data_IF_213380194799
#
_entry.id   IF_213380194799
#
_cell.length_a   1.000
_cell.length_b   1.000
_cell.length_c   1.000
_cell.angle_alpha   90.00
_cell.angle_beta   90.00
_cell.angle_gamma   90.00
#
_symmetry.space_group_name_H-M   'P 1'
#
loop_
_entity.id
_entity.type
_entity.pdbx_description
1 polymer ?
#
# COMPACT_ATOMS: atom_id res chain seq x y z
N UNK A 1 1.63 31.93 5.02
CA UNK A 1 0.89 31.12 5.59
C UNK A 1 -0.34 30.95 4.86
N UNK A 2 -1.17 29.65 5.33
CA UNK A 2 -2.38 29.87 4.73
C UNK A 2 -3.70 29.54 6.00
N UNK A 3 -4.41 29.77 5.16
CA UNK A 3 -5.84 29.47 6.13
C UNK A 3 -6.45 28.23 5.89
N UNK A 4 -7.07 27.39 6.69
CA UNK A 4 -7.86 26.82 6.55
C UNK A 4 -9.49 26.30 7.09
N UNK A 5 -10.02 25.97 6.28
CA UNK A 5 -11.51 25.53 7.18
C UNK A 5 -11.72 24.24 7.26
N UNK A 6 -11.60 23.14 7.96
CA UNK A 6 -12.17 22.03 8.16
C UNK A 6 -14.09 21.73 8.55
N UNK A 7 -14.54 20.94 8.17
CA UNK A 7 -16.32 20.36 8.43
C UNK A 7 -15.62 18.76 8.29
N UNK A 8 -16.21 18.91 9.81
CA UNK A 8 -16.22 17.43 10.29
C UNK A 8 -18.23 16.76 10.37
N UNK A 9 -18.49 15.76 9.84
CA UNK A 9 -19.71 15.31 9.99
C UNK A 9 -19.93 13.84 9.56
N UNK A 10 -21.45 13.69 10.17
CA UNK A 10 -21.39 12.12 9.56
C UNK A 10 -22.36 12.05 8.05
N UNK A 11 -22.09 11.46 7.04
CA UNK A 11 -22.90 11.29 5.91
C UNK A 11 -24.38 10.86 6.46
N UNK A 12 -24.16 9.01 6.90
CA UNK A 12 -24.96 8.65 7.50
C UNK A 12 -24.49 7.54 8.71
N UNK A 13 -25.16 6.79 8.89
CA UNK A 13 -24.95 4.98 10.33
C UNK A 13 -23.55 4.55 9.87
N UNK A 14 -23.07 4.61 8.79
CA UNK A 14 -21.69 3.91 8.21
C UNK A 14 -20.45 4.90 7.60
N UNK A 15 -20.51 5.98 7.19
CA UNK A 15 -19.94 6.93 6.91
C UNK A 15 -19.39 8.52 7.72
N UNK A 16 -18.06 8.52 7.85
CA UNK A 16 -18.22 9.76 8.47
C UNK A 16 -17.19 10.14 7.68
N UNK A 17 -17.34 11.30 7.35
CA UNK A 17 -16.69 12.73 6.66
C UNK A 17 -15.68 13.31 7.26
N UNK A 18 -14.52 14.22 6.84
CA UNK A 18 -13.87 15.57 7.12
C UNK A 18 -13.38 15.90 5.49
N UNK A 19 -13.93 17.41 5.30
CA UNK A 19 -13.91 18.07 4.72
C UNK A 19 -12.69 19.14 5.04
N UNK A 20 -11.63 19.47 4.18
CA UNK A 20 -10.35 20.39 4.24
C UNK A 20 -10.64 21.11 2.93
N UNK A 21 -10.93 22.88 3.30
CA UNK A 21 -10.42 23.43 2.23
C UNK A 21 -9.13 24.72 2.99
N UNK A 22 -8.35 24.12 2.11
CA UNK A 22 -7.12 25.41 2.41
C UNK A 22 -6.49 26.00 1.07
N UNK A 23 -6.21 27.71 1.66
CA UNK A 23 -5.63 28.89 0.50
C UNK A 23 -5.07 29.30 1.55
N UNK A 24 -4.11 30.39 0.73
CA UNK A 24 -3.64 31.75 1.06
C UNK A 24 -4.54 32.60 1.27
N UNK A 25 -5.55 32.54 0.39
CA UNK A 25 -6.46 33.34 1.20
C UNK A 25 -8.33 32.73 0.27
N UNK A 26 -8.57 32.73 1.96
CA UNK A 26 -9.57 31.47 1.74
C UNK A 26 -11.20 32.04 1.81
N UNK A 27 -11.18 33.31 2.05
CA UNK A 27 -12.69 34.34 1.89
C UNK A 27 -13.55 34.00 0.46
N UNK A 28 -12.21 33.82 -0.67
CA UNK A 28 -12.93 33.78 -2.33
C UNK A 28 -12.75 32.49 -2.50
N UNK A 29 -12.99 31.19 -1.65
CA UNK A 29 -12.67 30.12 -2.45
C UNK A 29 -13.69 29.13 -1.26
N UNK A 30 -14.31 29.86 -0.40
CA UNK A 30 -15.48 28.70 0.13
C UNK A 30 -16.74 28.40 -0.09
N UNK A 31 -17.33 27.40 -1.01
CA UNK A 31 -18.44 27.27 -1.30
C UNK A 31 -18.79 25.50 -0.77
N UNK A 32 -19.93 25.54 -0.18
CA UNK A 32 -20.36 24.10 0.49
C UNK A 32 -22.04 24.35 0.67
N UNK A 33 -22.53 23.03 0.59
CA UNK A 33 -24.16 23.46 0.22
C UNK A 33 -24.39 22.24 0.71
N UNK A 34 -25.57 22.46 2.27
CA UNK A 34 -26.05 21.15 2.59
C UNK A 34 -27.70 21.23 2.72
N UNK A 35 -28.13 20.33 1.72
CA UNK A 35 -29.66 20.29 1.25
C UNK A 35 -30.51 18.98 1.99
N UNK A 36 -30.76 18.70 3.26
CA UNK A 36 -31.25 17.42 4.18
C UNK A 36 -30.05 16.86 3.90
N UNK A 37 -29.85 15.41 3.27
CA UNK A 37 -28.95 14.43 3.38
C UNK A 37 -27.87 14.69 2.26
N UNK A 38 -28.04 15.46 1.67
CA UNK A 38 -27.17 15.87 0.79
C UNK A 38 -26.00 16.61 0.89
N UNK A 39 -24.89 16.33 0.71
CA UNK A 39 -23.65 17.25 1.08
C UNK A 39 -23.00 17.66 -0.25
N UNK A 40 -22.73 19.18 -0.68
CA UNK A 40 -22.28 19.33 -2.08
C UNK A 40 -21.14 20.39 -1.23
N UNK A 41 -20.09 20.29 -2.16
CA UNK A 41 -18.51 20.89 -2.28
C UNK A 41 -18.21 21.20 -3.84
N UNK A 42 -18.47 22.42 -3.84
CA UNK A 42 -18.24 23.45 -5.43
C UNK A 42 -17.15 24.21 -5.50
N UNK A 43 -16.55 24.31 -6.78
CA UNK A 43 -15.73 25.60 -6.95
C UNK A 43 -16.31 25.82 -8.65
N UNK A 44 -15.78 27.07 -8.78
CA UNK A 44 -15.30 27.38 -10.64
C UNK A 44 -15.46 26.34 -11.38
N UNK A 45 -16.27 25.37 -11.83
CA UNK A 45 -15.63 23.65 -12.65
C UNK A 45 -15.34 22.98 -11.53
N UNK A 46 -15.57 22.50 -10.25
CA UNK A 46 -15.51 21.38 -9.73
C UNK A 46 -16.95 20.97 -8.77
N UNK A 47 -16.68 19.83 -8.76
CA UNK A 47 -17.66 19.46 -7.88
C UNK A 47 -17.64 18.32 -7.46
N UNK A 48 -18.21 18.36 -5.88
CA UNK A 48 -18.18 16.73 -5.17
C UNK A 48 -19.52 17.11 -4.51
N UNK A 49 -20.32 15.77 -4.98
CA UNK A 49 -21.65 15.66 -4.17
C UNK A 49 -21.51 14.35 -3.07
N UNK A 50 -21.83 14.90 -2.16
CA UNK A 50 -22.24 13.58 -0.78
C UNK A 50 -23.60 13.09 -0.94
N UNK A 51 -24.09 11.89 -1.16
CA UNK A 51 -25.28 11.54 -1.18
C UNK A 51 -25.26 10.24 -0.33
N UNK A 52 -26.50 9.75 0.47
CA UNK A 52 -27.06 8.84 1.55
C UNK A 52 -25.78 7.49 0.83
N UNK A 53 -25.98 7.15 -0.06
CA UNK A 53 -25.32 5.72 -0.79
C UNK A 53 -24.69 6.24 -2.25
N UNK A 54 -24.03 7.37 -2.51
CA UNK A 54 -23.15 7.75 -3.79
C UNK A 54 -22.46 9.03 -3.71
N UNK A 55 -21.96 8.86 -4.61
CA UNK A 55 -20.62 9.97 -4.98
C UNK A 55 -20.76 10.57 -5.97
N UNK A 56 -21.04 11.93 -6.30
CA UNK A 56 -20.94 12.48 -7.87
C UNK A 56 -19.83 12.83 -7.45
N UNK A 57 -19.12 13.32 -8.48
CA UNK A 57 -17.90 14.29 -8.77
C UNK A 57 -17.45 14.78 -10.27
N UNK A 58 -16.96 15.46 -10.73
CA UNK A 58 -16.84 16.72 -11.66
C UNK A 58 -15.69 17.69 -11.52
N UNK A 59 -14.77 17.70 -12.43
CA UNK A 59 -13.60 18.75 -12.44
C UNK A 59 -12.57 17.80 -12.53
N UNK A 60 -11.54 18.31 -12.37
CA UNK A 60 -10.07 18.31 -12.19
C UNK A 60 -9.51 17.74 -11.36
N UNK A 61 -10.17 17.07 -10.61
CA UNK A 61 -9.89 16.20 -9.14
C UNK A 61 -9.55 14.72 -9.57
N UNK A 62 -9.55 14.00 -8.20
CA UNK A 62 -9.13 12.76 -8.57
C UNK A 62 -9.41 11.92 -7.00
N UNK A 63 -9.02 10.80 -6.62
CA UNK A 63 -9.26 9.90 -5.31
C UNK A 63 -7.66 9.46 -5.21
N UNK A 64 -7.51 9.07 -3.89
CA UNK A 64 -6.48 8.74 -3.05
C UNK A 64 -6.73 8.37 -1.87
N UNK A 65 -5.91 7.18 -1.79
CA UNK A 65 -5.90 6.34 -0.37
C UNK A 65 -4.72 5.27 -0.57
N UNK A 66 -4.18 5.12 1.00
CA UNK A 66 -3.11 4.17 1.08
C UNK A 66 -3.46 2.76 0.12
N UNK A 67 -1.94 2.40 -0.31
CA UNK A 67 -2.57 0.65 -0.55
C UNK A 67 -2.57 -0.32 0.49
N UNK A 68 -3.99 -0.87 0.18
CA UNK A 68 -4.39 -2.34 1.39
C UNK A 68 -3.37 -3.42 0.85
N UNK A 69 -2.28 -3.93 2.22
CA UNK A 69 -1.93 -5.16 1.36
C UNK A 69 -2.69 -6.46 1.23
N UNK A 70 -2.05 -7.08 0.32
CA UNK A 70 -2.63 -8.05 -0.62
C UNK A 70 -4.10 -7.65 -1.58
N UNK A 71 -3.90 -5.79 -1.46
CA UNK A 71 -4.74 -6.38 -2.85
C UNK A 71 -3.86 -5.69 -4.39
N UNK A 72 -4.44 -5.75 -5.07
CA UNK A 72 -3.92 -5.74 -6.53
C UNK A 72 -2.74 -4.35 -6.60
N UNK A 73 -1.43 -4.36 -6.59
CA UNK A 73 -0.70 -2.88 -6.91
C UNK A 73 -0.26 -3.26 -8.17
N UNK A 74 -0.38 -2.13 -9.33
CA UNK A 74 0.59 -2.00 -10.20
C UNK A 74 2.25 -2.27 -9.99
N UNK A 75 2.70 -3.09 -10.64
CA UNK A 75 4.23 -3.36 -10.45
C UNK A 75 5.30 -2.11 -10.49
N UNK A 76 4.48 -1.20 -11.44
CA UNK A 76 5.53 0.67 -11.50
C UNK A 76 5.30 0.98 -10.17
N UNK A 77 3.86 0.90 -9.10
CA UNK A 77 4.30 1.31 -8.13
C UNK A 77 4.72 0.72 -7.09
N UNK A 78 4.51 -0.86 -6.99
CA UNK A 78 5.38 -1.71 -6.06
C UNK A 78 6.75 -1.36 -5.92
N UNK A 79 7.23 -1.43 -7.14
CA UNK A 79 8.58 -1.96 -7.41
C UNK A 79 9.34 -0.48 -6.34
N UNK A 80 8.77 0.65 -6.64
CA UNK A 80 8.85 2.30 -6.27
C UNK A 80 8.56 1.93 -4.23
N UNK A 81 9.61 1.40 -3.25
CA UNK A 81 9.93 1.29 -2.18
C UNK A 81 8.98 3.08 -1.62
N UNK A 82 9.44 3.62 -2.01
CA UNK A 82 8.38 5.45 -1.59
C UNK A 82 6.88 5.16 -1.43
N UNK A 83 6.46 4.65 -2.67
CA UNK A 83 5.23 4.68 -3.15
C UNK A 83 3.85 4.38 -2.35
N UNK A 84 2.94 4.62 -1.98
CA UNK A 84 2.38 4.32 -0.96
C UNK A 84 1.12 4.48 -1.11
N UNK A 85 1.12 5.30 -1.81
CA UNK A 85 -0.79 5.17 -2.09
C UNK A 85 -1.18 5.11 -3.21
N UNK A 86 -2.19 4.80 -3.74
CA UNK A 86 -3.18 4.62 -5.07
C UNK A 86 -3.84 6.37 -5.18
N UNK A 87 -3.00 6.62 -6.23
CA UNK A 87 -4.28 8.05 -7.24
C UNK A 87 -4.27 7.96 -8.10
N UNK A 88 -5.74 7.89 -8.50
CA UNK A 88 -6.55 7.93 -9.41
C UNK A 88 -7.37 9.63 -9.91
N UNK A 89 -7.35 9.77 -11.02
CA UNK A 89 -7.95 11.13 -11.57
C UNK A 89 -9.16 11.09 -12.62
N UNK A 90 -10.01 11.11 -12.63
CA UNK A 90 -11.36 11.01 -12.85
C UNK A 90 -11.36 11.21 -14.51
N UNK A 91 -10.41 11.68 -14.95
CA UNK A 91 -11.03 11.36 -16.31
C UNK A 91 -9.35 10.69 -17.21
N UNK A 92 -8.30 9.83 -15.93
CA UNK A 92 -7.24 9.46 -16.70
C UNK A 92 -7.22 7.50 -17.31
N UNK A 93 -7.03 7.35 -18.25
CA UNK A 93 -7.35 6.07 -18.53
C UNK A 93 -6.21 5.18 -19.67
N UNK A 94 -5.99 4.29 -19.26
CA UNK A 94 -4.88 3.87 -20.46
C UNK A 94 -5.04 3.40 -21.58
N UNK A 95 -4.96 3.81 -22.71
CA UNK A 95 -4.29 3.02 -23.85
C UNK A 95 -3.99 1.87 -24.17
N UNK A 96 -3.91 1.32 -24.98
CA UNK A 96 -3.71 -0.47 -25.22
C UNK A 96 -2.05 -0.98 -25.15
N UNK A 97 -1.07 0.72 -25.60
CA UNK A 97 -0.01 0.47 -25.38
C UNK A 97 0.81 0.74 -23.99
N UNK A 98 -0.04 0.64 -22.98
CA UNK A 98 -0.13 1.15 -21.38
C UNK A 98 0.06 2.85 -21.44
N UNK A 99 -0.49 3.71 -22.45
CA UNK A 99 0.61 5.44 -21.93
C UNK A 99 -1.07 5.48 -21.31
N UNK A 100 -0.80 6.35 -20.07
CA UNK A 100 -2.02 7.19 -19.27
C UNK A 100 -1.95 8.70 -20.18
N UNK A 101 -3.38 8.03 -20.55
CA UNK A 101 -3.94 9.61 -21.08
C UNK A 101 -5.16 9.86 -20.24
N UNK A 102 -5.17 11.90 -20.27
CA UNK A 102 -6.25 12.37 -19.84
C UNK A 102 -6.89 12.75 -20.42
N UNK A 103 -8.86 12.29 -20.56
CA UNK A 103 -9.61 12.71 -21.27
C UNK A 103 -10.24 14.29 -20.68
N UNK A 104 -11.15 14.92 -21.44
CA UNK A 104 -12.02 15.93 -20.91
C UNK A 104 -13.73 14.95 -20.05
N UNK A 105 -13.86 13.87 -20.22
CA UNK A 105 -14.68 13.07 -19.55
C UNK A 105 -14.07 12.95 -18.07
N UNK A 106 -14.46 13.82 -17.09
CA UNK A 106 -13.95 13.77 -15.54
C UNK A 106 -15.50 13.71 -14.76
N UNK A 107 -16.98 13.17 -15.22
CA UNK A 107 -17.99 13.45 -14.53
C UNK A 107 -18.46 12.12 -14.31
N UNK A 108 -18.61 11.68 -12.91
CA UNK A 108 -19.05 10.91 -12.92
C UNK A 108 -19.68 10.33 -11.61
N UNK A 109 -20.13 9.10 -11.15
CA UNK A 109 -21.21 8.68 -10.06
C UNK A 109 -20.47 7.07 -9.48
N UNK A 110 -19.74 6.96 -8.33
CA UNK A 110 -19.90 5.94 -7.58
C UNK A 110 -20.52 5.76 -6.22
N UNK A 111 -20.74 4.39 -6.30
CA UNK A 111 -21.55 3.99 -5.23
C UNK A 111 -20.49 3.78 -3.86
N UNK A 112 -21.07 4.20 -3.15
CA UNK A 112 -19.94 4.21 -1.50
C UNK A 112 -19.55 3.07 -1.25
N UNK A 113 -20.50 2.02 -1.64
CA UNK A 113 -20.02 0.49 -1.18
C UNK A 113 -18.76 0.47 -2.27
N UNK A 114 -18.66 0.70 -3.45
CA UNK A 114 -17.78 0.70 -4.16
C UNK A 114 -16.13 1.37 -3.97
N UNK A 115 -16.67 1.96 -3.20
CA UNK A 115 -15.25 2.85 -3.02
C UNK A 115 -14.78 2.59 -2.21
N UNK A 116 -14.99 1.61 -1.09
CA UNK A 116 -14.57 0.71 -0.12
C UNK A 116 -14.05 -0.68 -0.79
N UNK A 117 -14.61 -0.82 -1.59
CA UNK A 117 -13.95 -1.82 -2.14
C UNK A 117 -12.81 -1.93 -3.05
N UNK A 118 -12.83 -0.96 -3.84
CA UNK A 118 -11.95 -0.77 -5.25
C UNK A 118 -10.88 0.05 -4.31
N UNK A 119 -10.91 1.13 -3.55
CA UNK A 119 -10.00 2.02 -2.30
C UNK A 119 -9.91 0.55 -1.44
N UNK A 120 -9.59 1.55 -0.57
CA UNK A 120 -8.96 1.26 0.91
C UNK A 120 -10.04 0.89 1.54
N UNK A 121 -10.44 -0.32 2.44
CA UNK A 121 -11.67 -0.39 2.95
C UNK A 121 -12.05 0.05 4.13
N UNK A 122 -11.02 1.04 4.63
CA UNK A 122 -11.53 2.42 5.71
C UNK A 122 -11.26 3.79 5.22
N UNK A 123 -10.33 4.26 4.67
CA UNK A 123 -10.45 5.46 4.47
C UNK A 123 -10.14 5.87 2.80
N UNK A 124 -10.75 6.79 2.30
CA UNK A 124 -10.57 7.22 1.04
C UNK A 124 -10.71 8.60 0.40
N UNK A 125 -9.51 9.56 -0.11
CA UNK A 125 -9.33 10.87 0.07
C UNK A 125 -10.05 10.94 -1.29
N UNK A 126 -10.54 12.16 -1.55
CA UNK A 126 -10.91 12.70 -2.77
C UNK A 126 -10.77 14.27 -3.01
N UNK A 127 -9.95 14.56 -4.00
CA UNK A 127 -9.63 16.18 -4.34
C UNK A 127 -9.79 16.87 -5.62
N UNK A 128 -9.85 18.11 -4.89
CA UNK A 128 -9.90 18.59 -6.83
C UNK A 128 -9.22 20.12 -6.12
N UNK A 129 -9.02 20.98 -7.16
CA UNK A 129 -7.82 22.18 -7.50
C UNK A 129 -8.49 23.20 -7.93
N UNK A 130 -9.01 24.86 -7.25
CA UNK A 130 -9.28 25.77 -7.71
C UNK A 130 -8.45 26.75 -7.86
N UNK A 131 -8.65 27.57 -8.43
CA UNK A 131 -7.34 28.78 -8.95
C UNK A 131 -7.42 29.50 -10.28
N UNK A 132 -5.97 29.75 -10.88
CA UNK A 132 -5.71 29.58 -12.54
C UNK A 132 -5.48 28.90 -12.92
N UNK A 133 -6.26 28.09 -13.04
CA UNK A 133 -6.05 26.70 -13.51
C UNK A 133 -7.13 27.09 -15.10
N UNK A 134 -6.42 27.00 -16.09
CA UNK A 134 -6.67 27.85 -17.11
C UNK A 134 -6.54 26.20 -18.29
N UNK A 135 -7.63 26.18 -19.36
CA UNK A 135 -7.50 25.29 -20.48
C UNK A 135 -8.24 23.98 -19.91
N UNK A 136 -8.58 23.12 -20.68
CA UNK A 136 -8.97 21.87 -21.26
C UNK A 136 -8.59 21.27 -20.08
N UNK A 137 -9.71 20.37 -19.21
CA UNK A 137 -9.54 19.02 -18.02
C UNK A 137 -8.52 18.42 -17.87
N UNK A 138 -8.48 17.46 -19.23
CA UNK A 138 -7.23 17.03 -19.60
C UNK A 138 -5.83 17.39 -19.61
N UNK A 139 -5.59 19.10 -19.64
CA UNK A 139 -4.29 19.76 -19.38
C UNK A 139 -4.56 20.29 -17.99
N UNK A 140 -6.10 20.05 -16.81
CA UNK A 140 -5.25 20.63 -15.80
C UNK A 140 -5.18 19.26 -15.13
N UNK A 141 -5.52 18.26 -15.21
CA UNK A 141 -5.08 16.91 -14.71
C UNK A 141 -3.71 16.93 -14.85
N UNK A 142 -3.22 17.17 -15.89
CA UNK A 142 -1.59 16.75 -16.13
C UNK A 142 -0.67 17.55 -15.28
N UNK A 143 -1.22 18.79 -15.39
CA UNK A 143 -0.52 20.20 -14.58
C UNK A 143 -0.48 19.35 -12.97
N UNK A 144 -1.86 19.15 -12.31
CA UNK A 144 -1.98 18.70 -11.24
C UNK A 144 -0.80 17.51 -10.98
N UNK A 145 -1.36 15.89 -11.78
CA UNK A 145 -0.62 15.03 -11.68
C UNK A 145 1.07 15.65 -11.43
N UNK A 146 1.86 16.61 -12.58
CA UNK A 146 3.05 17.21 -12.18
C UNK A 146 2.99 17.70 -11.07
N UNK A 147 1.95 18.32 -10.37
CA UNK A 147 2.57 18.99 -9.40
C UNK A 147 2.35 18.30 -7.77
N UNK A 148 1.16 17.62 -7.66
CA UNK A 148 0.87 17.08 -6.40
C UNK A 148 0.99 15.16 -6.43
N UNK A 149 1.62 14.79 -7.40
CA UNK A 149 1.43 13.55 -7.92
C UNK A 149 2.25 12.87 -7.06
N UNK A 150 3.57 13.37 -7.06
CA UNK A 150 5.01 12.43 -6.34
C UNK A 150 4.30 13.10 -4.65
N UNK A 151 3.63 14.03 -4.24
CA UNK A 151 3.54 14.18 -2.98
C UNK A 151 1.88 13.03 -2.47
N UNK A 152 1.46 12.70 -3.75
CA UNK A 152 -0.04 12.36 -2.86
C UNK A 152 0.53 10.89 -3.02
N UNK A 153 0.98 9.87 -4.31
CA UNK A 153 1.97 9.08 -4.17
C UNK A 153 2.55 8.62 -3.14
N UNK A 154 3.49 9.81 -2.10
CA UNK A 154 4.84 8.84 -1.40
C UNK A 154 4.44 9.40 0.31
N UNK A 155 3.04 10.55 0.00
CA UNK A 155 2.90 11.10 1.44
C UNK A 155 2.89 9.67 2.71
N UNK A 156 3.39 9.99 3.89
CA UNK A 156 3.32 9.02 4.90
C UNK A 156 1.80 9.93 5.56
N UNK A 157 0.95 10.58 5.29
CA UNK A 157 0.31 12.02 6.45
C UNK A 157 -1.69 11.10 5.09
N UNK A 158 -1.26 10.03 5.04
CA UNK A 158 -2.35 9.60 4.11
C UNK A 158 -2.42 8.46 5.23
N UNK A 159 -4.48 8.62 5.52
CA UNK A 159 -4.97 7.49 6.38
C UNK A 159 -5.82 7.38 7.26
N UNK A 160 -5.66 6.67 8.51
CA UNK A 160 -7.30 7.86 9.50
C UNK A 160 -6.65 8.66 10.49
N UNK A 161 -5.83 8.89 10.36
CA UNK A 161 -5.03 9.91 11.01
C UNK A 161 -5.35 11.42 11.07
N UNK A 162 -4.86 12.75 11.71
CA UNK A 162 -5.29 13.94 11.34
C UNK A 162 -4.33 14.56 10.08
N UNK A 163 -5.22 15.24 9.26
CA UNK A 163 -4.55 15.35 7.62
C UNK A 163 -4.19 16.83 7.70
N UNK A 164 -3.64 17.60 9.21
CA UNK A 164 -3.02 18.71 8.65
C UNK A 164 -1.83 18.33 8.13
N UNK A 165 -0.84 17.93 8.38
CA UNK A 165 0.46 17.36 7.71
C UNK A 165 0.00 17.27 6.48
N UNK A 166 -0.83 16.50 5.67
CA UNK A 166 -0.87 16.29 4.46
C UNK A 166 -1.10 17.17 3.92
N UNK A 167 -2.16 18.42 4.59
CA UNK A 167 -3.03 19.60 4.07
C UNK A 167 -1.41 20.60 3.57
N UNK A 168 -0.65 20.61 4.67
CA UNK A 168 0.33 20.99 4.83
C UNK A 168 1.36 21.49 3.75
N UNK A 169 1.49 20.11 3.30
CA UNK A 169 2.29 19.42 2.27
C UNK A 169 1.86 19.80 1.02
N UNK A 170 0.54 19.40 0.50
CA UNK A 170 -0.22 19.90 -0.49
C UNK A 170 -0.34 21.69 -0.96
N UNK A 171 -0.77 22.54 0.14
CA UNK A 171 -0.39 23.72 -0.15
C UNK A 171 0.41 24.48 -0.10
N UNK A 172 1.27 23.56 0.39
CA UNK A 172 2.78 24.34 0.20
C UNK A 172 3.45 24.37 -1.51
N UNK A 173 2.60 23.82 -2.43
CA UNK A 173 2.93 23.04 -3.84
C UNK A 173 2.05 23.80 -4.66
N UNK A 174 0.36 24.35 -4.11
CA UNK A 174 -0.14 24.85 -4.55
C UNK A 174 -0.05 26.92 -4.74
N UNK A 175 -0.04 27.21 -5.84
CA UNK A 175 0.25 29.12 -6.13
C UNK A 175 -0.61 29.71 -4.87
N UNK A 176 -0.54 30.91 -4.85
CA UNK A 176 -1.20 31.52 -3.65
C UNK A 176 -3.00 32.05 -4.24
N UNK A 177 -2.95 31.79 -5.20
CA UNK A 177 -4.32 32.25 -5.78
C UNK A 177 -5.10 30.72 -6.52
N UNK A 178 -4.69 29.57 -5.65
CA UNK A 178 -5.17 28.47 -5.70
C UNK A 178 -5.68 28.15 -4.18
N UNK A 179 -6.68 26.96 -4.60
CA UNK A 179 -7.66 26.83 -3.53
C UNK A 179 -7.50 24.99 -3.29
N UNK A 180 -6.96 24.21 -2.30
CA UNK A 180 -7.24 22.70 -2.01
C UNK A 180 -8.50 22.68 -1.62
N UNK A 181 -9.60 21.68 -2.41
CA UNK A 181 -10.23 21.23 -1.24
C UNK A 181 -10.00 19.44 -1.02
N UNK A 182 -10.00 19.28 0.23
CA UNK A 182 -9.63 17.77 0.59
C UNK A 182 -10.75 17.00 1.35
N UNK A 183 -11.36 16.23 0.70
CA UNK A 183 -12.07 15.36 1.52
C UNK A 183 -12.18 13.73 1.88
N UNK A 184 -12.32 13.61 2.87
CA UNK A 184 -11.53 11.92 3.50
C UNK A 184 -13.12 11.41 3.94
N UNK A 185 -13.11 9.61 3.51
CA UNK A 185 -14.10 9.56 3.66
C UNK A 185 -14.15 8.13 4.93
N UNK A 186 -14.69 7.72 5.90
CA UNK A 186 -14.33 7.18 7.00
C UNK A 186 -15.66 5.75 7.26
N UNK A 187 -15.17 4.85 6.55
CA UNK A 187 -15.87 3.81 6.96
C UNK A 187 -16.05 3.07 8.34
N UNK A 188 -16.89 3.79 9.20
CA UNK A 188 -17.10 3.62 10.67
C UNK A 188 -17.30 1.62 11.01
N UNK A 189 -17.99 1.05 10.53
CA UNK A 189 -17.84 -0.48 10.90
C UNK A 189 -16.35 -1.04 10.67
N UNK A 190 -16.26 -0.76 9.32
CA UNK A 190 -14.34 -1.23 9.10
C UNK A 190 -13.33 -0.85 9.86
N UNK A 191 -13.38 0.33 10.33
CA UNK A 191 -12.33 0.92 11.25
C UNK A 191 -12.71 0.19 12.47
N UNK A 192 -13.94 0.01 13.16
CA UNK A 192 -14.06 -0.27 14.27
C UNK A 192 -14.06 -1.87 14.28
N UNK A 193 -13.76 -2.48 13.36
CA UNK A 193 -12.96 -4.12 13.21
C UNK A 193 -12.24 -3.88 13.34
N UNK A 194 -11.15 -3.22 12.75
CA UNK A 194 -9.91 -3.13 12.37
C UNK A 194 -9.03 -2.84 13.50
N UNK A 195 -9.90 -1.54 14.27
CA UNK A 195 -9.17 -1.51 15.97
C UNK A 195 -9.31 -2.06 16.76
N UNK A 196 -10.52 -3.04 16.89
CA UNK A 196 -10.59 -4.38 17.63
C UNK A 196 -9.73 -5.63 17.15
N UNK A 197 -9.21 -6.01 15.65
CA UNK A 197 -8.73 -6.79 14.94
C UNK A 197 -7.29 -6.65 15.60
N UNK A 198 -6.55 -5.75 14.92
CA UNK A 198 -5.59 -4.74 15.94
C UNK A 198 -5.08 -5.17 17.23
N UNK A 199 -6.05 -4.56 17.97
CA UNK A 199 -5.81 -4.21 19.58
C UNK A 199 -5.84 -6.07 20.22
N UNK A 200 -6.66 -7.21 19.62
CA UNK A 200 -6.40 -8.16 19.73
C UNK A 200 -5.38 -9.01 19.18
N UNK A 201 -4.58 -8.86 17.76
CA UNK A 201 -3.50 -9.81 17.09
C UNK A 201 -2.30 -9.06 17.53
N UNK A 202 -2.82 -7.62 18.32
CA UNK A 202 -0.80 -7.39 18.30
C UNK A 202 -0.45 -7.64 20.16
N UNK A 203 -1.47 -8.10 20.84
CA UNK A 203 -1.06 -8.45 21.92
C UNK A 203 -1.17 -9.43 21.86
N UNK A 204 -1.33 -10.33 21.22
CA UNK A 204 -0.87 -12.37 21.07
C UNK A 204 -0.11 -13.09 20.46
N UNK A 205 -0.12 -12.04 19.11
CA UNK A 205 -0.06 -12.99 17.22
C UNK A 205 -0.63 -13.78 17.17
N UNK A 206 -1.95 -13.97 17.77
CA UNK A 206 -2.73 -15.32 17.53
C UNK A 206 -4.06 -14.77 18.02
N UNK A 207 -4.82 -14.84 17.49
CA UNK A 207 -6.08 -14.54 17.63
C UNK A 207 -6.81 -16.06 17.90
N UNK A 208 -7.36 -16.33 19.12
CA UNK A 208 -7.59 -17.54 20.14
C UNK A 208 -9.04 -17.52 19.91
N UNK A 209 -9.82 -18.56 20.19
CA UNK A 209 -11.25 -18.86 19.81
C UNK A 209 -12.13 -17.73 20.38
N UNK A 210 -11.99 -17.05 21.16
CA UNK A 210 -13.01 -16.50 22.57
C UNK A 210 -12.70 -15.28 21.57
N UNK A 211 -11.58 -14.83 21.40
CA UNK A 211 -11.38 -13.52 20.01
C UNK A 211 -12.05 -13.49 18.95
N UNK A 212 -11.82 -14.49 18.61
CA UNK A 212 -12.49 -14.95 17.17
C UNK A 212 -14.34 -14.58 16.77
N UNK A 213 -14.58 -15.49 18.23
CA UNK A 213 -16.06 -15.27 18.65
C UNK A 213 -16.34 -13.53 18.97
N UNK A 214 -15.62 -13.16 19.62
CA UNK A 214 -15.91 -11.21 20.03
C UNK A 214 -15.67 -10.78 18.39
N UNK A 215 -14.67 -10.84 17.06
CA UNK A 215 -15.03 -10.15 15.79
C UNK A 215 -15.89 -10.99 14.87
N UNK A 216 -16.21 -12.06 15.26
CA UNK A 216 -17.26 -12.34 14.41
C UNK A 216 -18.98 -12.00 14.80
N UNK A 217 -18.95 -11.74 16.04
CA UNK A 217 -20.18 -11.32 16.37
C UNK A 217 -20.09 -9.69 15.66
N UNK A 218 -19.02 -8.66 16.23
CA UNK A 218 -18.99 -7.20 16.07
C UNK A 218 -19.13 -7.37 14.23
N UNK A 219 -18.53 -8.34 13.47
CA UNK A 219 -18.89 -8.31 12.11
C UNK A 219 -20.39 -8.50 11.61
N UNK A 220 -21.04 -9.10 12.28
CA UNK A 220 -22.72 -9.65 12.26
C UNK A 220 -22.99 -8.56 12.76
N UNK A 221 -22.62 -7.51 13.98
CA UNK A 221 -23.50 -6.90 14.35
C UNK A 221 -23.55 -5.56 13.55
N UNK A 222 -22.35 -5.18 12.69
CA UNK A 222 -22.02 -4.21 11.64
C UNK A 222 -22.30 -4.73 10.25
N UNK A 223 -22.83 -5.97 9.96
CA UNK A 223 -23.16 -6.58 8.15
C UNK A 223 -21.85 -5.84 7.55
N UNK A 224 -20.73 -6.86 8.21
CA UNK A 224 -19.70 -6.41 7.33
C UNK A 224 -19.26 -7.89 6.66
N UNK A 225 -19.40 -8.00 5.11
CA UNK A 225 -18.83 -8.72 4.81
C UNK A 225 -17.51 -9.76 4.84
N UNK A 226 -17.49 -11.30 4.54
CA UNK A 226 -16.42 -11.97 4.94
C UNK A 226 -14.94 -11.79 4.02
N UNK A 227 -15.16 -11.16 2.79
CA UNK A 227 -13.96 -10.65 1.71
C UNK A 227 -13.40 -9.15 2.46
N UNK A 228 -14.45 -8.33 2.64
CA UNK A 228 -13.75 -7.01 3.53
C UNK A 228 -13.03 -7.39 5.07
N UNK A 229 -13.95 -8.13 5.95
CA UNK A 229 -13.02 -8.94 7.01
C UNK A 229 -11.59 -9.16 6.81
N UNK A 230 -11.42 -10.20 5.44
CA UNK A 230 -10.56 -10.71 5.44
C UNK A 230 -9.32 -9.64 4.92
N UNK A 231 -9.80 -8.54 3.86
CA UNK A 231 -8.85 -7.60 3.63
C UNK A 231 -8.28 -7.00 5.02
N UNK A 232 -8.80 -6.76 5.48
CA UNK A 232 -8.78 -5.68 6.79
C UNK A 232 -7.69 -7.01 7.72
N UNK A 233 -7.97 -7.49 7.66
CA UNK A 233 -7.29 -8.55 8.44
C UNK A 233 -5.55 -8.87 8.10
N UNK A 234 -5.49 -9.28 6.92
CA UNK A 234 -4.42 -9.15 6.24
C UNK A 234 -3.72 -7.62 6.20
N UNK A 235 -4.10 -7.21 6.06
CA UNK A 235 -3.60 -5.86 6.20
C UNK A 235 -3.02 -5.26 7.77
N UNK A 236 -4.34 -5.27 8.85
CA UNK A 236 -3.18 -4.91 9.83
C UNK A 236 -2.29 -5.95 10.17
N UNK A 237 -2.37 -7.56 9.95
CA UNK A 237 -1.70 -8.43 10.37
C UNK A 237 0.22 -8.05 9.64
N UNK A 238 -0.10 -7.42 8.43
CA UNK A 238 1.15 -7.06 7.38
C UNK A 238 1.73 -5.56 8.02
N UNK A 239 0.77 -4.65 9.14
CA UNK A 239 1.14 -3.56 9.61
C UNK A 239 1.67 -3.79 11.26
N UNK A 240 1.85 -5.04 11.83
CA UNK A 240 2.37 -5.44 13.02
C UNK A 240 3.96 -4.92 12.60
N UNK A 241 4.63 -4.25 13.15
CA UNK A 241 6.50 -4.04 12.61
C UNK A 241 7.22 -5.33 12.37
N UNK A 242 6.86 -6.41 13.56
CA UNK A 242 7.74 -7.79 13.02
C UNK A 242 7.43 -8.74 11.60
N UNK A 243 6.13 -8.34 11.39
CA UNK A 243 6.23 -9.16 10.25
C UNK A 243 6.35 -8.08 9.29
N UNK A 244 6.23 -6.71 9.46
CA UNK A 244 6.12 -6.21 7.61
C UNK A 244 7.65 -5.86 7.64
N UNK A 245 8.89 -6.17 8.75
CA UNK A 245 10.19 -6.35 8.42
C UNK A 245 10.30 -7.49 7.41
N UNK A 246 10.11 -8.99 7.69
CA UNK A 246 10.57 -9.74 7.30
C UNK A 246 9.38 -10.01 5.70
N UNK A 247 8.26 -9.36 5.63
CA UNK A 247 7.43 -9.30 4.43
C UNK A 247 8.00 -8.12 3.72
N UNK A 248 8.21 -7.31 4.43
CA UNK A 248 8.80 -6.52 2.67
C UNK A 248 10.08 -7.00 2.50
N UNK A 249 11.43 -7.59 3.26
CA UNK A 249 12.33 -8.04 2.68
C UNK A 249 11.71 -8.80 2.05
N UNK A 250 11.04 -9.97 2.03
CA UNK A 250 10.35 -11.14 0.99
C UNK A 250 10.01 -10.39 -0.43
N UNK A 251 8.81 -9.53 -0.24
CA UNK A 251 8.14 -8.29 -1.28
C UNK A 251 9.93 -8.29 -2.22
N UNK A 252 10.44 -7.30 -1.67
CA UNK A 252 11.74 -6.97 -2.44
C UNK A 252 12.37 -7.89 -2.84
N UNK A 253 12.65 -8.96 -2.68
CA UNK A 253 13.52 -10.28 -3.59
C UNK A 253 12.54 -10.91 -4.56
N UNK A 254 11.29 -10.82 -4.35
CA UNK A 254 10.29 -11.33 -5.85
C UNK A 254 10.18 -10.02 -6.67
N UNK A 255 10.30 -8.73 -6.10
CA UNK A 255 10.38 -7.64 -7.45
C UNK A 255 11.69 -7.88 -7.69
N UNK A 256 12.35 -7.92 -7.54
CA UNK A 256 13.63 -8.03 -8.16
C UNK A 256 14.10 -8.71 -8.92
N UNK A 257 13.46 -10.49 -8.91
CA UNK A 257 13.42 -11.62 -9.56
C UNK A 257 12.19 -10.98 -10.86
N UNK A 258 10.98 -10.63 -10.40
CA UNK A 258 10.50 -9.98 -11.64
C UNK A 258 11.12 -9.33 -12.75
N UNK A 259 11.92 -8.08 -11.59
CA UNK A 259 12.34 -7.06 -13.20
C UNK A 259 13.39 -8.11 -13.75
N UNK A 260 13.98 -9.09 -12.76
CA UNK A 260 15.54 -9.77 -13.96
C UNK A 260 14.30 -11.07 -14.96
N UNK A 261 13.25 -11.34 -14.83
CA UNK A 261 12.59 -12.07 -14.97
C UNK A 261 12.87 -13.50 -15.05
N UNK A 262 13.62 -13.96 -14.08
CA UNK A 262 14.35 -15.11 -13.60
C UNK A 262 14.37 -14.93 -11.73
N UNK A 263 14.49 -16.31 -11.24
CA UNK A 263 14.43 -16.81 -10.38
C UNK A 263 15.93 -17.68 -10.00
N UNK A 264 16.97 -17.09 -9.28
CA UNK A 264 17.93 -17.87 -9.40
C UNK A 264 18.01 -18.64 -8.07
N UNK A 265 19.05 -19.75 -7.78
CA UNK A 265 18.79 -20.65 -6.81
C UNK A 265 19.25 -19.68 -5.36
N UNK A 266 20.36 -18.70 -5.30
CA UNK A 266 20.65 -17.74 -3.95
C UNK A 266 19.44 -17.00 -3.67
N UNK A 267 19.02 -16.94 -4.66
CA UNK A 267 17.04 -15.93 -4.42
C UNK A 267 15.68 -16.98 -3.69
N UNK A 268 16.24 -17.92 -3.75
CA UNK A 268 15.03 -19.18 -3.72
C UNK A 268 15.69 -19.16 -2.41
N UNK A 269 16.96 -20.03 -2.44
CA UNK A 269 17.43 -20.34 -0.95
C UNK A 269 16.94 -18.88 0.38
N UNK A 270 16.65 -17.93 -0.11
CA UNK A 270 16.74 -16.61 0.86
C UNK A 270 14.98 -16.24 1.23
N UNK A 271 14.47 -16.62 0.33
CA UNK A 271 13.10 -16.71 0.37
C UNK A 271 12.59 -17.92 0.87
N UNK A 272 12.85 -18.95 1.01
CA UNK A 272 13.29 -20.41 1.93
C UNK A 272 13.40 -20.17 2.88
N UNK A 273 14.23 -19.75 3.52
CA UNK A 273 14.65 -18.83 4.90
C UNK A 273 14.12 -18.24 5.48
N UNK A 274 12.93 -17.21 4.54
CA UNK A 274 12.19 -15.90 5.50
C UNK A 274 11.10 -16.64 5.64
N UNK A 275 10.40 -17.56 4.45
CA UNK A 275 9.51 -18.63 4.65
C UNK A 275 9.67 -19.44 6.56
N UNK A 276 10.62 -19.72 6.69
CA UNK A 276 11.14 -20.45 7.60
C UNK A 276 10.95 -19.31 9.17
N UNK A 277 12.09 -18.75 9.04
CA UNK A 277 11.83 -17.43 10.01
C UNK A 277 10.11 -16.68 9.99
N UNK A 278 9.85 -16.91 9.18
CA UNK A 278 8.10 -16.52 9.34
C UNK A 278 7.47 -17.52 10.35
N UNK A 279 7.17 -18.59 10.10
CA UNK A 279 6.82 -19.84 10.90
C UNK A 279 7.27 -19.62 12.46
N UNK A 280 8.68 -19.50 12.92
CA UNK A 280 9.09 -19.20 13.88
C UNK A 280 8.81 -18.01 14.58
N UNK A 281 8.31 -16.69 14.05
CA UNK A 281 7.59 -15.48 13.88
C UNK A 281 6.48 -15.20 14.52
N UNK A 282 5.76 -16.73 14.31
CA UNK A 282 4.04 -16.71 13.93
C UNK A 282 3.86 -15.75 12.75
N UNK A 283 4.00 -15.44 11.71
CA UNK A 283 3.49 -14.80 11.07
C UNK A 283 2.90 -15.40 10.06
N UNK A 284 1.79 -14.43 9.94
CA UNK A 284 0.46 -15.78 8.99
C UNK A 284 1.20 -16.17 7.84
N UNK A 285 1.03 -17.19 7.24
CA UNK A 285 1.19 -17.59 5.99
C UNK A 285 0.69 -17.38 4.95
N UNK A 286 -0.93 -16.39 4.90
CA UNK A 286 -1.43 -15.62 4.16
C UNK A 286 -0.63 -14.41 3.39
N UNK A 287 -0.25 -13.56 4.30
CA UNK A 287 0.84 -12.64 3.52
C UNK A 287 1.92 -13.10 2.52
N UNK A 288 2.86 -13.99 2.57
CA UNK A 288 3.58 -14.93 1.83
C UNK A 288 3.03 -15.33 0.18
N UNK A 289 1.56 -16.01 0.75
CA UNK A 289 0.96 -16.53 -0.40
C UNK A 289 0.19 -15.81 -1.39
N UNK A 290 -0.29 -14.05 -0.79
CA UNK A 290 -0.73 -12.93 -1.95
C UNK A 290 0.56 -11.92 -2.62
N UNK A 291 1.75 -12.04 -1.86
CA UNK A 291 2.96 -11.62 -2.32
C UNK A 291 3.24 -12.72 -3.37
N UNK A 292 3.60 -13.85 -3.60
CA UNK A 292 3.72 -15.39 -4.56
C UNK A 292 2.52 -15.22 -5.90
N UNK A 293 1.58 -15.17 -4.98
CA UNK A 293 0.08 -14.71 -6.27
C UNK A 293 0.13 -13.75 -7.41
N UNK A 294 0.60 -12.33 -6.17
CA UNK A 294 1.17 -11.30 -7.13
C UNK A 294 2.53 -10.66 -8.07
N UNK A 295 3.25 -11.87 -7.66
CA UNK A 295 4.75 -11.48 -8.38
C UNK A 295 5.69 -12.84 -8.47
N UNK A 296 5.15 -13.96 -8.33
CA UNK A 296 5.72 -14.88 -9.49
C UNK A 296 4.87 -15.39 -10.51
N UNK A 297 5.11 -14.92 -11.34
CA UNK A 297 4.57 -15.14 -12.99
C UNK A 297 5.20 -16.68 -13.54
N UNK A 298 4.41 -17.35 -14.09
CA UNK A 298 4.54 -18.49 -14.59
C UNK A 298 5.51 -18.67 -15.74
N UNK A 299 5.83 -17.61 -16.07
CA UNK A 299 6.77 -17.57 -17.11
C UNK A 299 8.24 -17.45 -16.43
N UNK A 300 8.23 -16.75 -15.35
CA UNK A 300 10.01 -17.14 -14.51
C UNK A 300 10.45 -18.38 -14.89
N UNK A 301 11.69 -18.21 -15.28
CA UNK A 301 12.21 -19.17 -15.81
C UNK A 301 13.36 -19.46 -14.56
N UNK A 302 13.25 -20.57 -13.92
CA UNK A 302 14.44 -21.32 -13.36
C UNK A 302 15.38 -21.74 -13.71
N UNK A 303 16.75 -20.85 -13.39
CA UNK A 303 17.62 -21.40 -13.31
C UNK A 303 18.47 -22.30 -13.17
N UNK A 304 18.26 -23.39 -14.12
CA UNK A 304 18.95 -25.03 -13.50
C UNK A 304 19.95 -24.13 -13.64
N UNK A 305 21.51 -23.72 -12.77
CA UNK A 305 22.63 -23.90 -12.67
C UNK A 305 22.68 -25.00 -12.10
N UNK A 306 24.42 -25.78 -13.12
CA UNK A 306 24.39 -26.74 -12.09
C UNK A 306 25.22 -26.33 -11.14
N UNK A 307 24.57 -26.36 -9.86
CA UNK A 307 25.36 -25.62 -8.49
C UNK A 307 26.59 -26.58 -8.42
N UNK A 308 26.90 -25.91 -8.54
CA UNK A 308 28.95 -25.71 -7.90
C UNK A 308 28.66 -25.77 -6.71
N UNK A 309 29.14 -26.61 -5.56
CA UNK A 309 29.03 -26.17 -4.62
C UNK A 309 30.04 -25.44 -3.32
N UNK A 310 30.89 -24.26 -4.34
CA UNK A 310 31.41 -23.07 -3.94
C UNK A 310 30.34 -22.21 -4.32
N UNK A 311 29.22 -22.42 -5.21
CA UNK A 311 28.41 -21.44 -5.50
C UNK A 311 27.29 -21.58 -4.90
N UNK A 312 26.79 -22.56 -4.30
CA UNK A 312 25.57 -22.70 -2.90
C UNK A 312 26.63 -22.65 -1.33
N UNK A 313 28.15 -22.88 -1.08
CA UNK A 313 28.40 -22.51 -0.28
C UNK A 313 28.31 -20.52 0.24
N UNK A 314 28.46 -19.85 -1.03
CA UNK A 314 28.54 -18.50 -1.42
C UNK A 314 27.11 -18.51 -0.90
N UNK A 315 25.84 -18.57 -1.41
CA UNK A 315 24.92 -18.09 -1.52
C UNK A 315 24.08 -18.22 0.29
N UNK A 316 25.00 -19.28 1.21
CA UNK A 316 24.36 -19.48 2.36
C UNK A 316 24.97 -18.51 3.04
N UNK A 317 26.25 -18.21 2.60
CA UNK A 317 27.16 -17.09 3.29
C UNK A 317 27.27 -15.53 3.54
N UNK A 318 26.40 -15.45 2.01
CA UNK A 318 25.86 -13.99 2.02
C UNK A 318 24.28 -13.95 2.07
N UNK A 319 23.75 -14.71 2.33
CA UNK A 319 22.19 -14.70 3.25
C UNK A 319 22.91 -14.62 4.97
N UNK A 320 23.49 -14.90 5.54
CA UNK A 320 24.42 -14.54 7.00
C UNK A 320 24.36 -13.43 7.00
N UNK A 321 24.62 -12.38 5.86
CA UNK A 321 25.80 -10.84 6.36
C UNK A 321 24.34 -9.94 5.41
N UNK A 322 23.35 -10.45 5.98
CA UNK A 322 21.83 -9.76 5.97
C UNK A 322 22.10 -8.86 7.08
N UNK A 323 23.03 -8.47 7.39
CA UNK A 323 22.96 -7.13 9.06
C UNK A 323 22.05 -5.64 7.90
N UNK A 324 21.77 -4.99 6.52
CA UNK A 324 21.13 -3.88 6.04
C UNK A 324 19.63 -4.13 6.83
N UNK A 325 19.46 -5.19 6.93
CA UNK A 325 18.19 -6.07 7.75
C UNK A 325 17.93 -5.82 9.12
N UNK A 326 19.28 -6.13 10.09
CA UNK A 326 19.33 -6.28 11.37
C UNK A 326 18.21 -7.56 12.03
N UNK A 327 18.01 -8.54 10.97
CA UNK A 327 16.94 -9.89 10.85
C UNK A 327 18.42 -10.88 10.89
N UNK A 328 18.05 -11.21 12.17
CA UNK A 328 18.87 -12.54 12.84
C UNK A 328 18.19 -13.65 11.69
N UNK A 329 18.93 -13.71 10.63
CA UNK A 329 18.47 -15.43 9.60
C UNK A 329 20.02 -15.80 9.96
N UNK A 330 19.93 -16.12 11.52
CA UNK A 330 21.13 -17.54 11.68
C UNK A 330 20.73 -18.72 10.26
N UNK A 331 22.41 -19.41 10.57
CA UNK A 331 22.57 -20.74 9.66
C UNK A 331 21.51 -21.68 10.63
N UNK A 332 20.59 -21.87 9.55
CA UNK A 332 19.39 -23.64 9.33
C UNK A 332 19.88 -24.30 10.16
N UNK A 333 19.75 -25.65 10.58
CA UNK A 333 20.04 -26.91 10.13
C UNK A 333 20.20 -27.71 8.86
N UNK A 334 19.63 -26.78 7.66
CA UNK A 334 19.46 -27.26 6.46
C UNK A 334 20.73 -26.99 5.86
N UNK A 335 21.29 -25.60 5.84
CA UNK A 335 22.35 -24.45 5.77
C UNK A 335 23.79 -25.48 6.25
N UNK A 336 23.63 -26.33 7.38
CA UNK A 336 25.05 -26.87 8.23
C UNK A 336 25.05 -27.55 7.35
N UNK A 337 24.23 -28.58 6.60
CA UNK A 337 23.83 -30.25 6.52
C UNK A 337 24.69 -29.81 4.65
N UNK A 338 24.24 -28.91 4.06
CA UNK A 338 24.65 -28.44 2.90
C UNK A 338 26.33 -27.75 3.09
N UNK A 339 26.72 -26.98 3.92
CA UNK A 339 27.93 -26.65 4.37
C UNK A 339 28.65 -27.60 4.21
N UNK A 340 28.58 -28.73 5.46
CA UNK A 340 29.15 -30.25 5.59
C UNK A 340 29.39 -30.77 4.41
N UNK A 341 28.29 -31.18 3.02
CA UNK A 341 28.36 -31.46 2.23
C UNK A 341 29.62 -30.60 1.33
N UNK A 342 29.25 -29.59 0.91
CA UNK A 342 30.51 -29.04 0.20
C UNK A 342 31.44 -28.93 0.67
N UNK A 343 31.73 -28.94 2.12
CA UNK A 343 33.17 -29.17 2.49
C UNK A 343 34.05 -30.53 2.06
N UNK A 344 33.05 -31.56 2.30
CA UNK A 344 33.52 -33.10 2.02
C UNK A 344 33.86 -32.75 0.54
N UNK A 345 32.88 -32.36 -0.38
CA UNK A 345 33.24 -32.42 -1.80
C UNK A 345 34.92 -31.20 -2.10
N UNK A 346 34.66 -29.96 -1.53
CA UNK A 346 36.06 -29.43 -1.29
C UNK A 346 37.13 -30.03 -0.60
N UNK A 347 36.74 -31.04 0.16
CA UNK A 347 37.46 -31.97 0.43
C UNK A 347 38.55 -32.96 -0.40
N UNK A 348 37.18 -34.17 -1.09
CA UNK A 348 37.56 -34.87 -1.73
C UNK A 348 38.25 -33.96 -3.54
N UNK A 349 37.75 -32.73 -3.71
CA UNK A 349 38.66 -32.01 -4.75
C UNK A 349 39.71 -31.24 -5.02
N UNK A 350 40.42 -31.25 -3.46
CA UNK A 350 41.72 -30.55 -3.09
C UNK A 350 41.01 -28.99 -3.53
N UNK A 351 40.16 -28.52 -3.07
CA UNK A 351 39.81 -27.30 -3.65
C UNK A 351 39.79 -25.98 -2.42
N UNK A 352 40.74 -25.45 -2.43
CA UNK A 352 41.09 -24.27 -1.19
C UNK A 352 40.13 -23.26 -1.26
N UNK A 353 39.30 -22.91 -2.59
CA UNK A 353 38.45 -21.66 -2.55
C UNK A 353 37.54 -22.17 -1.53
N UNK A 354 36.86 -23.10 -1.14
CA UNK A 354 35.43 -23.01 -0.07
C UNK A 354 36.33 -22.62 1.50
N UNK A 355 37.47 -22.76 1.83
CA UNK A 355 37.82 -22.56 3.06
C UNK A 355 38.39 -20.98 3.07
N UNK A 356 38.59 -20.37 1.98
CA UNK A 356 39.20 -19.28 1.78
C UNK A 356 37.89 -18.10 1.54
N UNK A 357 36.66 -18.60 1.39
CA UNK A 357 35.26 -18.08 1.40
C UNK A 357 34.96 -18.50 2.69
N UNK A 358 35.07 -19.12 3.46
CA UNK A 358 34.67 -19.18 4.70
C UNK A 358 35.53 -18.16 5.58
N UNK A 359 37.05 -17.68 5.25
CA UNK A 359 37.35 -16.43 5.76
C UNK A 359 37.25 -15.45 5.79
N UNK A 360 36.65 -15.54 4.53
CA UNK A 360 36.15 -13.93 4.22
C UNK A 360 34.83 -13.71 4.55
N UNK A 361 34.30 -14.74 5.07
CA UNK A 361 32.79 -13.92 5.73
C UNK A 361 32.81 -14.26 7.72
N UNK A 362 34.08 -14.52 7.81
CA UNK A 362 34.25 -14.43 9.31
C UNK A 362 35.46 -13.11 9.82
#
# INVERSE_FOLDING_TARGET
>A
MYQELRLHGHLNDTIEYYASVASSNLHQHYFYEQEGDTLRFFSPGNELVLKDNRLEHRGNGGTFCEYMFGVEQPLSDMAKAEVRNRLVLYGATYRDDHELVFTDQTDGSLGLDQVFLEGHAICNYFFFLTGPVAGRRSQQQRDIVRLLGKQLKRSPHVGTGDDSELVSELVRLIGPRSALYLIKLVHKPHKAYAELFSRLYFANKAIGDTDFDQLQALAQDLDIDRYQQERIRIDVMYRHPDNRRIVDEYKNILIDCNRRGRIRSADNARLTRLKTLSVRNKIPSALFFTLDEMLRDDRMQHEVDKEDYLTETRQILEGILLHEADIDAGITNEDMLRLLEAKKQASENRDHAFEQMLLETG
#
